data_IF_021416536980
#
_entry.id   IF_021416536980
#
_cell.length_a   1.000
_cell.length_b   1.000
_cell.length_c   1.000
_cell.angle_alpha   90.00
_cell.angle_beta   90.00
_cell.angle_gamma   90.00
#
_symmetry.space_group_name_H-M   'P 1'
#
loop_
_entity.id
_entity.type
_entity.pdbx_description
1 polymer ?
#
# COMPACT_ATOMS: atom_id res chain seq x y z
N UNK A 1 34.35 36.82 32.48
CA UNK A 1 32.54 37.09 32.07
C UNK A 1 31.93 36.35 30.84
N UNK A 2 32.45 34.74 30.60
CA UNK A 2 32.15 34.09 28.92
C UNK A 2 31.15 33.14 29.71
N UNK A 3 29.66 33.68 29.46
CA UNK A 3 28.77 32.51 30.29
C UNK A 3 27.17 32.77 28.91
N UNK A 4 27.68 33.15 28.06
CA UNK A 4 25.95 33.66 27.48
C UNK A 4 26.45 33.29 25.71
N UNK A 5 27.12 33.02 25.37
CA UNK A 5 27.46 31.94 23.83
C UNK A 5 27.51 31.09 23.36
N UNK A 6 26.90 29.94 24.60
CA UNK A 6 26.99 28.58 24.59
C UNK A 6 25.56 28.01 24.86
N UNK A 7 24.43 29.09 24.97
CA UNK A 7 23.04 28.64 24.78
C UNK A 7 21.95 28.44 23.42
N UNK A 8 22.40 29.19 22.31
CA UNK A 8 21.98 29.49 21.13
C UNK A 8 22.22 28.12 20.13
N UNK A 9 23.43 27.44 20.89
CA UNK A 9 23.32 26.29 19.48
C UNK A 9 22.54 25.14 19.67
N UNK A 10 21.37 25.05 19.98
CA UNK A 10 20.86 23.46 20.95
C UNK A 10 19.42 23.26 20.01
N UNK A 11 18.89 24.35 19.47
CA UNK A 11 17.25 24.77 18.87
C UNK A 11 17.46 24.67 17.26
N UNK A 12 18.22 23.86 17.29
CA UNK A 12 18.45 23.67 15.18
C UNK A 12 18.38 21.70 15.69
N UNK A 13 17.59 21.31 16.27
CA UNK A 13 16.90 20.29 15.85
C UNK A 13 15.63 20.55 14.57
N UNK A 14 15.88 21.14 13.54
CA UNK A 14 15.81 21.03 12.58
C UNK A 14 14.71 18.95 12.66
N UNK A 15 13.92 19.24 12.19
CA UNK A 15 13.11 18.05 11.74
C UNK A 15 13.76 17.56 11.00
N UNK A 16 14.80 16.57 10.40
CA UNK A 16 15.02 16.03 9.36
C UNK A 16 13.70 15.00 9.00
N UNK A 17 12.30 15.44 8.71
CA UNK A 17 11.17 14.61 8.10
C UNK A 17 11.85 13.78 7.24
N UNK A 18 11.79 12.01 7.41
CA UNK A 18 12.35 11.33 6.83
C UNK A 18 11.84 10.81 5.95
N UNK A 19 10.87 11.54 5.26
CA UNK A 19 10.27 11.63 4.27
C UNK A 19 11.61 11.96 3.07
N UNK A 20 12.77 12.55 2.79
CA UNK A 20 13.43 12.41 2.13
C UNK A 20 14.28 11.06 1.24
N UNK A 21 13.80 9.87 2.73
CA UNK A 21 14.76 9.13 2.41
C UNK A 21 14.63 7.75 1.65
N UNK A 22 13.15 7.61 1.38
CA UNK A 22 12.90 6.12 0.78
C UNK A 22 12.66 6.21 -0.80
N UNK A 23 14.38 6.24 -0.92
CA UNK A 23 14.60 5.38 -2.86
C UNK A 23 13.72 4.40 -3.26
N UNK A 24 13.36 3.46 -2.04
CA UNK A 24 12.48 2.36 -2.92
C UNK A 24 11.21 2.81 -3.58
N UNK A 25 10.29 4.13 -3.46
CA UNK A 25 9.45 4.04 -3.94
C UNK A 25 9.39 4.77 -6.04
N UNK A 26 10.89 4.91 -5.69
CA UNK A 26 11.44 5.13 -7.50
C UNK A 26 11.41 3.97 -8.48
N UNK A 27 11.17 2.60 -7.62
CA UNK A 27 10.84 1.65 -8.06
C UNK A 27 9.23 1.12 -7.83
N UNK A 28 8.51 1.67 -7.09
CA UNK A 28 7.18 1.12 -6.68
C UNK A 28 6.00 1.02 -7.55
N UNK A 29 6.63 1.83 -8.94
CA UNK A 29 5.47 2.14 -9.97
C UNK A 29 5.73 0.86 -10.89
N UNK A 30 7.00 0.81 -11.20
CA UNK A 30 7.32 -0.59 -12.19
C UNK A 30 6.62 -2.14 -11.25
N UNK A 31 7.00 -2.33 -9.67
CA UNK A 31 5.92 -3.39 -9.41
C UNK A 31 4.73 -3.58 -9.39
N UNK A 32 3.74 -2.25 -8.64
CA UNK A 32 2.59 -1.91 -8.86
C UNK A 32 1.87 -2.31 -10.27
N UNK A 33 2.55 -1.59 -11.04
CA UNK A 33 2.22 -2.14 -13.03
C UNK A 33 2.29 -3.91 -13.13
N UNK A 34 3.21 -4.54 -12.90
CA UNK A 34 3.58 -5.97 -12.76
C UNK A 34 2.39 -6.38 -11.46
N UNK A 35 2.35 -6.47 -10.53
CA UNK A 35 1.09 -6.38 -9.57
C UNK A 35 -0.16 -6.06 -10.37
N UNK A 36 -0.49 -5.25 -10.70
CA UNK A 36 -1.92 -4.45 -11.55
C UNK A 36 -2.33 -6.11 -12.42
N UNK A 37 -1.24 -6.14 -13.45
CA UNK A 37 -1.11 -6.86 -14.88
C UNK A 37 -1.30 -8.57 -13.92
N UNK A 38 -0.44 -8.99 -13.10
CA UNK A 38 -0.21 -10.68 -12.57
C UNK A 38 -1.96 -10.65 -12.20
N UNK A 39 -2.37 -9.48 -10.88
CA UNK A 39 -3.41 -9.96 -10.55
C UNK A 39 -4.78 -10.11 -11.88
N UNK A 40 -4.71 -10.09 -13.07
CA UNK A 40 -5.53 -8.92 -13.96
C UNK A 40 -5.53 -10.61 -14.72
N UNK A 41 -4.21 -11.20 -14.74
CA UNK A 41 -3.93 -11.89 -15.94
C UNK A 41 -4.00 -13.42 -15.19
N UNK A 42 -3.41 -13.74 -14.33
CA UNK A 42 -3.51 -14.54 -13.54
C UNK A 42 -4.94 -15.98 -13.55
N UNK A 43 -6.22 -14.99 -13.71
CA UNK A 43 -7.53 -16.14 -13.95
C UNK A 43 -7.68 -15.49 -14.90
N UNK A 44 -9.40 -15.78 -15.33
CA UNK A 44 -10.13 -15.18 -16.34
C UNK A 44 -10.89 -14.13 -16.63
N UNK A 45 -11.18 -13.65 -17.25
CA UNK A 45 -12.17 -12.30 -17.44
C UNK A 45 -12.18 -12.21 -15.60
N UNK A 46 -12.31 -10.98 -15.16
CA UNK A 46 -12.72 -10.66 -14.03
C UNK A 46 -14.49 -10.65 -13.25
N UNK A 47 -14.89 -11.15 -12.42
CA UNK A 47 -16.26 -11.33 -12.21
C UNK A 47 -16.51 -9.39 -12.16
N UNK A 48 -17.82 -9.36 -12.73
CA UNK A 48 -18.67 -8.28 -12.51
C UNK A 48 -19.10 -8.28 -11.07
N UNK A 49 -19.82 -9.20 -10.85
CA UNK A 49 -20.40 -9.54 -9.33
C UNK A 49 -19.87 -8.26 -8.15
N UNK A 50 -20.85 -7.53 -7.73
CA UNK A 50 -20.42 -6.69 -6.48
C UNK A 50 -20.06 -7.43 -5.16
N UNK A 51 -19.28 -6.82 -4.63
CA UNK A 51 -18.56 -7.19 -3.64
C UNK A 51 -19.63 -7.47 -2.25
N UNK A 52 -19.55 -8.21 -1.69
CA UNK A 52 -20.64 -8.31 -0.44
C UNK A 52 -19.99 -7.10 0.89
N UNK A 53 -18.75 -6.65 0.40
CA UNK A 53 -18.32 -5.86 1.58
C UNK A 53 -17.78 -4.03 0.55
N UNK A 54 -18.45 -2.82 0.82
CA UNK A 54 -18.36 -1.89 -0.17
C UNK A 54 -16.68 -1.62 0.53
N UNK A 55 -16.46 -1.21 -0.71
CA UNK A 55 -14.78 -0.58 -0.66
C UNK A 55 -14.49 0.63 -0.11
N UNK A 56 -13.54 1.02 0.49
CA UNK A 56 -13.43 1.97 1.70
C UNK A 56 -12.65 3.09 0.98
N UNK A 57 -13.48 4.07 0.01
CA UNK A 57 -13.19 5.06 -0.77
C UNK A 57 -12.86 6.39 0.16
N UNK A 58 -13.75 6.37 1.41
CA UNK A 58 -13.11 7.02 2.12
C UNK A 58 -12.13 6.87 3.16
N UNK A 59 -11.73 6.04 3.16
CA UNK A 59 -10.73 6.23 3.86
C UNK A 59 -8.94 5.71 2.98
N UNK A 60 -9.25 5.83 1.81
CA UNK A 60 -8.13 6.44 0.52
C UNK A 60 -8.21 7.98 0.71
N UNK A 61 -9.49 8.64 1.10
CA UNK A 61 -9.50 9.64 0.80
C UNK A 61 -8.83 10.38 1.79
N UNK A 62 -9.12 9.79 3.33
CA UNK A 62 -8.35 10.32 4.61
C UNK A 62 -6.55 10.32 4.69
N UNK A 63 -6.14 8.87 4.17
CA UNK A 63 -4.95 8.50 4.02
C UNK A 63 -3.97 9.58 3.24
N UNK A 64 -4.85 10.04 2.20
CA UNK A 64 -4.01 11.12 1.23
C UNK A 64 -4.12 12.35 2.08
N UNK A 65 -4.90 12.97 2.73
CA UNK A 65 -4.14 13.97 3.80
C UNK A 65 -3.54 13.88 5.00
N UNK A 66 -3.03 12.27 5.40
CA UNK A 66 -2.05 12.65 6.50
C UNK A 66 -0.69 12.40 6.20
N UNK A 67 0.50 12.22 6.79
CA UNK A 67 1.42 12.88 7.03
C UNK A 67 2.30 11.74 5.76
N UNK A 68 3.72 11.79 5.49
CA UNK A 68 3.40 10.89 4.09
C UNK A 68 4.59 9.75 4.59
N UNK A 69 4.55 9.44 6.04
CA UNK A 69 4.98 7.92 6.92
C UNK A 69 3.60 7.27 7.23
N UNK A 70 2.83 7.95 7.41
CA UNK A 70 1.18 7.35 7.72
C UNK A 70 0.56 6.73 5.90
N UNK A 71 0.93 7.50 5.33
CA UNK A 71 0.80 7.34 3.61
C UNK A 71 1.77 5.73 3.25
N UNK A 72 2.53 5.90 3.33
CA UNK A 72 4.01 4.69 3.59
C UNK A 72 3.41 3.39 4.16
N UNK A 73 3.19 3.82 5.49
CA UNK A 73 2.50 3.02 6.18
C UNK A 73 1.34 2.58 6.01
N UNK A 74 0.41 3.16 5.37
CA UNK A 74 -1.37 2.39 4.82
C UNK A 74 -0.64 1.63 3.49
N UNK A 75 -0.06 1.90 2.75
CA UNK A 75 0.24 1.20 1.62
C UNK A 75 0.86 -0.07 1.88
N UNK A 76 1.68 -0.24 2.75
CA UNK A 76 2.64 -1.14 2.99
C UNK A 76 1.56 -2.53 4.02
N UNK A 77 0.97 -1.71 4.75
CA UNK A 77 -0.06 -2.71 5.68
C UNK A 77 -1.07 -3.42 4.82
N UNK A 78 -1.58 -2.23 4.12
CA UNK A 78 -2.43 -2.60 2.37
C UNK A 78 -1.83 -4.19 1.67
N UNK A 79 -0.92 -4.33 1.33
CA UNK A 79 -0.26 -5.23 0.30
C UNK A 79 -0.26 -6.52 1.44
N UNK A 80 0.52 -6.49 2.63
CA UNK A 80 0.55 -7.42 3.92
C UNK A 80 -0.97 -8.02 3.87
N UNK A 81 -1.99 -7.04 4.32
CA UNK A 81 -3.20 -7.95 4.20
C UNK A 81 -3.75 -8.54 2.83
N UNK A 82 -3.41 -7.96 1.79
CA UNK A 82 -3.61 -8.54 0.63
C UNK A 82 -3.06 -9.89 0.42
N UNK A 83 -1.61 -10.35 0.63
CA UNK A 83 -0.65 -11.30 0.72
C UNK A 83 -1.30 -12.23 2.06
N UNK A 84 -2.08 -11.43 3.17
CA UNK A 84 -2.57 -12.62 4.04
C UNK A 84 -3.69 -13.12 3.41
N UNK A 85 -4.59 -12.68 2.55
CA UNK A 85 -6.01 -12.92 1.91
C UNK A 85 -5.39 -14.33 1.60
N UNK A 86 -4.52 -14.33 0.14
CA UNK A 86 -4.14 -15.42 -0.44
C UNK A 86 -3.54 -16.57 -0.06
N UNK A 87 -2.78 -15.97 0.92
CA UNK A 87 -2.20 -17.35 1.89
C UNK A 87 -3.31 -17.59 2.89
N UNK A 88 -4.43 -17.87 3.04
CA UNK A 88 -5.02 -17.81 3.92
C UNK A 88 -5.92 -19.38 4.01
N UNK A 89 -6.30 -19.41 2.71
CA UNK A 89 -7.22 -20.74 2.33
C UNK A 89 -6.42 -21.31 0.75
N UNK A 90 -6.53 -22.95 0.70
CA UNK A 90 -6.34 -23.19 -0.57
C UNK A 90 -7.11 -22.93 -1.45
N UNK A 91 -6.05 -22.11 -3.16
CA UNK A 91 -7.08 -21.80 -3.73
C UNK A 91 -7.32 -22.87 -4.73
N UNK A 92 -7.17 -24.12 -4.44
CA UNK A 92 -7.78 -25.40 -5.39
C UNK A 92 -8.74 -25.07 -6.10
N UNK A 93 -10.05 -24.31 -5.30
CA UNK A 93 -11.15 -24.10 -6.21
C UNK A 93 -10.88 -23.28 -7.64
N UNK A 94 -9.93 -22.61 -7.40
CA UNK A 94 -10.03 -21.64 -8.98
C UNK A 94 -8.81 -22.32 -9.64
N UNK A 95 -8.94 -22.08 -11.28
CA UNK A 95 -8.20 -22.20 -12.33
C UNK A 95 -7.22 -20.94 -12.22
N UNK A 96 -6.72 -20.49 -11.75
CA UNK A 96 -5.84 -19.55 -11.62
C UNK A 96 -4.42 -19.89 -12.30
N UNK A 97 -3.60 -19.26 -13.09
CA UNK A 97 -2.40 -19.90 -13.69
C UNK A 97 -1.23 -19.99 -12.54
N UNK A 98 -1.11 -20.83 -11.32
CA UNK A 98 0.21 -20.86 -10.54
C UNK A 98 0.92 -19.96 -10.78
N UNK A 99 1.88 -20.42 -11.80
CA UNK A 99 3.21 -19.40 -12.34
C UNK A 99 2.76 -17.59 -11.93
N UNK A 100 1.77 -17.21 -12.29
CA UNK A 100 1.51 -16.12 -12.19
C UNK A 100 1.15 -15.48 -11.03
N UNK A 101 -0.02 -16.48 -10.82
CA UNK A 101 -0.33 -16.19 -9.12
C UNK A 101 0.84 -16.28 -7.96
N UNK A 102 1.26 -17.24 -8.33
CA UNK A 102 3.08 -17.27 -7.39
C UNK A 102 4.16 -15.60 -7.51
N UNK A 103 4.10 -15.52 -9.07
CA UNK A 103 4.77 -14.58 -9.29
C UNK A 103 4.10 -12.77 -8.77
N UNK A 104 2.89 -13.06 -8.76
CA UNK A 104 1.98 -11.86 -8.26
C UNK A 104 2.52 -11.72 -6.82
N UNK A 105 1.77 -12.98 -6.15
CA UNK A 105 2.75 -13.02 -4.63
C UNK A 105 3.93 -12.03 -4.42
N UNK A 106 4.99 -13.12 -5.03
CA UNK A 106 6.80 -12.65 -5.06
C UNK A 106 6.85 -10.77 -4.84
N UNK A 107 5.86 -10.43 -6.08
CA UNK A 107 5.99 -8.97 -6.63
C UNK A 107 5.45 -7.92 -5.19
N UNK A 108 4.34 -8.50 -4.95
CA UNK A 108 3.50 -8.18 -3.38
C UNK A 108 4.90 -7.90 -2.35
N UNK A 109 5.50 -9.13 -2.53
CA UNK A 109 6.45 -9.05 -1.00
C UNK A 109 7.46 -8.08 -1.08
N UNK A 110 8.01 -8.37 -2.94
CA UNK A 110 8.80 -7.15 -2.76
C UNK A 110 8.80 -5.54 -2.45
N UNK A 111 7.56 -5.12 -2.86
CA UNK A 111 6.86 -3.84 -2.97
C UNK A 111 6.82 -3.63 -1.55
N UNK A 112 6.17 -4.37 -0.47
CA UNK A 112 6.17 -4.73 0.90
C UNK A 112 7.37 -4.53 1.88
N UNK A 113 8.35 -5.32 1.50
CA UNK A 113 9.91 -5.39 2.08
C UNK A 113 10.66 -3.80 1.68
N UNK A 114 10.14 -3.68 0.36
CA UNK A 114 11.23 -2.16 0.37
C UNK A 114 10.60 -0.93 1.08
N UNK A 115 8.98 -1.04 1.00
CA UNK A 115 8.82 -0.16 2.17
C UNK A 115 8.94 -0.31 3.61
N UNK A 116 9.17 -1.26 4.02
CA UNK A 116 9.65 -1.96 5.03
C UNK A 116 10.91 -0.90 5.72
N UNK A 117 11.79 -1.02 4.49
CA UNK A 117 13.40 -0.06 4.69
C UNK A 117 12.39 1.74 4.76
N UNK A 118 11.63 1.90 4.78
CA UNK A 118 11.25 3.24 4.91
C UNK A 118 10.21 3.64 5.66
N UNK A 119 9.53 3.03 6.43
CA UNK A 119 8.57 3.13 7.69
C UNK A 119 8.51 1.42 7.86
N UNK A 120 8.63 2.16 9.63
CA UNK A 120 8.48 0.96 10.37
C UNK A 120 7.12 1.26 11.27
N UNK A 121 6.54 2.01 11.52
CA UNK A 121 5.15 2.45 12.63
C UNK A 121 4.02 1.51 11.77
N UNK A 122 2.89 1.13 12.15
CA UNK A 122 1.77 0.71 11.35
C UNK A 122 1.06 1.86 11.23
N UNK A 123 0.50 2.12 10.23
CA UNK A 123 -0.41 3.07 10.18
C UNK A 123 -1.44 2.96 11.25
N UNK A 124 -2.09 4.21 11.36
CA UNK A 124 -2.83 4.31 12.49
C UNK A 124 -4.52 4.64 12.11
N UNK A 125 -4.67 4.27 10.58
CA UNK A 125 -5.68 4.16 9.59
C UNK A 125 -5.91 2.82 9.77
N UNK A 126 -6.77 2.01 10.31
CA UNK A 126 -7.32 0.90 10.41
C UNK A 126 -8.01 0.30 9.14
N UNK A 127 -7.17 -0.10 8.10
CA UNK A 127 -7.55 -0.97 6.82
C UNK A 127 -7.83 -2.28 7.34
N UNK A 128 -7.00 -3.14 8.44
CA UNK A 128 -8.13 -4.28 8.61
C UNK A 128 -9.11 -4.60 8.59
N UNK A 129 -9.70 -3.66 9.50
CA UNK A 129 -11.15 -4.21 9.53
C UNK A 129 -12.09 -4.15 8.31
N UNK A 130 -11.64 -3.58 7.04
CA UNK A 130 -12.06 -4.35 6.09
C UNK A 130 -11.68 -4.89 5.40
N UNK A 131 -10.47 -5.64 5.36
CA UNK A 131 -10.24 -6.85 5.05
C UNK A 131 -10.53 -8.15 5.43
N UNK A 132 -11.06 -8.06 7.11
CA UNK A 132 -11.53 -9.18 7.96
C UNK A 132 -12.68 -8.93 7.51
N UNK A 133 -13.92 -8.16 7.27
CA UNK A 133 -14.84 -8.24 6.73
C UNK A 133 -14.48 -8.76 5.38
N UNK A 134 -14.21 -8.51 4.40
CA UNK A 134 -14.24 -9.17 3.06
C UNK A 134 -13.67 -10.35 3.18
N UNK A 135 -12.79 -10.98 3.78
CA UNK A 135 -12.23 -12.46 4.43
C UNK A 135 -13.56 -13.24 4.69
N UNK A 136 -13.98 -12.44 5.42
CA UNK A 136 -15.37 -12.87 6.53
C UNK A 136 -16.85 -13.18 5.79
N UNK A 137 -16.74 -12.51 4.37
CA UNK A 137 -18.12 -12.49 3.80
C UNK A 137 -17.74 -13.15 2.43
N UNK A 138 -16.64 -13.96 2.52
CA UNK A 138 -16.07 -14.14 1.02
C UNK A 138 -15.66 -15.64 1.73
N UNK A 139 -14.29 -15.55 1.93
CA UNK A 139 -13.43 -16.85 2.44
C UNK A 139 -14.94 -18.02 3.71
N UNK A 140 -14.76 -17.45 4.63
CA UNK A 140 -15.26 -18.08 5.46
C UNK A 140 -17.07 -18.28 5.44
N UNK A 141 -17.58 -17.44 5.00
CA UNK A 141 -19.46 -17.70 4.63
C UNK A 141 -19.33 -18.70 3.42
N UNK A 142 -18.39 -18.69 2.49
CA UNK A 142 -18.73 -19.11 1.36
C UNK A 142 -18.08 -20.84 1.11
N UNK A 143 -17.08 -20.86 2.13
CA UNK A 143 -16.23 -21.67 2.34
C UNK A 143 -14.83 -21.98 1.05
N UNK A 144 -14.51 -20.67 -0.03
CA UNK A 144 -13.76 -20.62 -0.70
C UNK A 144 -14.24 -20.74 -1.70
N UNK A 145 -15.73 -20.79 -2.15
CA UNK A 145 -15.69 -21.16 -3.73
C UNK A 145 -14.95 -19.88 -4.39
N UNK A 146 -14.94 -20.89 -5.82
CA UNK A 146 -14.41 -19.97 -7.18
C UNK A 146 -14.90 -18.58 -7.03
N UNK A 147 -16.20 -18.42 -7.09
CA UNK A 147 -16.68 -16.97 -6.98
C UNK A 147 -16.59 -15.65 -6.08
N UNK A 148 -16.12 -16.73 -4.73
CA UNK A 148 -15.62 -15.63 -4.02
C UNK A 148 -14.26 -15.45 -3.69
N UNK A 149 -13.08 -16.59 -4.54
CA UNK A 149 -11.67 -15.83 -4.80
C UNK A 149 -11.65 -15.15 -5.99
N UNK A 150 -13.06 -15.10 -7.06
CA UNK A 150 -12.65 -13.97 -7.96
C UNK A 150 -13.23 -12.48 -7.53
N UNK A 151 -13.70 -12.40 -6.41
CA UNK A 151 -14.54 -11.56 -5.90
C UNK A 151 -13.11 -11.14 -5.00
N UNK A 152 -12.62 -11.39 -4.33
CA UNK A 152 -11.00 -11.29 -4.22
C UNK A 152 -10.02 -10.76 -4.85
N UNK A 153 -10.24 -11.58 -6.16
CA UNK A 153 -8.87 -10.92 -6.90
C UNK A 153 -9.57 -9.67 -7.42
N UNK A 154 -10.96 -9.28 -7.91
CA UNK A 154 -11.38 -7.98 -8.22
C UNK A 154 -11.02 -7.31 -7.16
N UNK A 155 -11.48 -7.26 -6.14
CA UNK A 155 -11.01 -6.43 -4.98
C UNK A 155 -9.65 -5.81 -4.68
N UNK A 156 -9.14 -7.21 -4.90
CA UNK A 156 -7.31 -6.77 -4.98
C UNK A 156 -6.86 -6.04 -6.17
N UNK A 157 -7.20 -5.97 -7.02
CA UNK A 157 -6.88 -5.00 -8.36
C UNK A 157 -7.44 -3.45 -7.84
N UNK A 158 -8.55 -3.41 -7.68
CA UNK A 158 -9.16 -2.15 -7.07
C UNK A 158 -8.57 -1.78 -5.96
N UNK A 159 -7.72 -2.46 -5.22
CA UNK A 159 -6.99 -1.64 -3.71
C UNK A 159 -5.90 -1.45 -4.47
N UNK A 160 -5.05 -2.51 -5.44
CA UNK A 160 -3.94 -1.96 -5.98
C UNK A 160 -4.35 -0.83 -6.88
N UNK A 161 -4.79 -0.54 -8.17
CA UNK A 161 -5.16 0.77 -8.27
C UNK A 161 -5.11 2.05 -7.29
N UNK A 162 -5.62 2.15 -6.22
CA UNK A 162 -5.96 3.02 -5.22
C UNK A 162 -4.44 3.65 -4.61
N UNK A 163 -3.82 2.15 -4.31
CA UNK A 163 -2.18 2.29 -3.86
C UNK A 163 -1.28 3.07 -5.01
N UNK A 164 -1.34 2.59 -6.33
CA UNK A 164 -0.93 3.07 -7.08
C UNK A 164 -0.76 4.49 -6.98
N UNK A 165 -2.24 5.13 -6.97
CA UNK A 165 -2.89 6.47 -7.16
C UNK A 165 -2.02 7.30 -5.72
N UNK A 166 -2.16 6.71 -4.63
CA UNK A 166 -1.81 7.24 -3.29
C UNK A 166 0.26 7.07 -3.83
N UNK A 167 0.73 5.83 -3.94
CA UNK A 167 2.13 6.32 -3.71
C UNK A 167 2.44 7.19 -4.98
N UNK A 168 1.93 7.29 -6.44
CA UNK A 168 1.97 8.70 -7.03
C UNK A 168 1.94 10.02 -6.29
N UNK A 169 1.16 10.39 -6.05
CA UNK A 169 0.43 11.35 -5.16
C UNK A 169 1.74 11.59 -3.92
N UNK A 170 2.23 10.71 -2.66
CA UNK A 170 3.01 10.75 -2.20
C UNK A 170 4.47 11.45 -2.89
N UNK A 171 4.81 10.50 -4.48
CA UNK A 171 6.04 10.94 -5.02
C UNK A 171 6.56 12.37 -5.19
N UNK A 172 5.17 12.77 -6.22
CA UNK A 172 4.57 14.47 -6.24
C UNK A 172 4.67 15.32 -5.12
N UNK A 173 4.20 15.00 -4.18
CA UNK A 173 4.26 16.00 -3.21
C UNK A 173 5.67 15.95 -2.51
N UNK A 174 6.27 15.18 -2.44
CA UNK A 174 7.58 15.21 -2.26
C UNK A 174 8.50 16.12 -3.29
N UNK A 175 8.33 15.89 -4.54
CA UNK A 175 8.95 16.78 -5.21
C UNK A 175 8.44 17.91 -5.14
N UNK A 176 7.24 18.43 -4.96
CA UNK A 176 7.16 20.12 -4.99
C UNK A 176 7.75 20.41 -3.60
N UNK A 177 7.83 19.86 -2.34
CA UNK A 177 8.20 20.18 -1.46
C UNK A 177 9.52 20.54 -1.28
N UNK A 178 10.65 19.43 -2.38
CA UNK A 178 11.67 20.01 -2.51
C UNK A 178 12.03 21.04 -3.04
N UNK A 179 11.20 21.61 -4.18
CA UNK A 179 11.44 22.65 -5.40
C UNK A 179 11.30 24.32 -4.23
N UNK A 180 10.26 23.82 -3.55
CA UNK A 180 9.96 25.14 -2.13
C UNK A 180 11.32 25.82 -1.50
N UNK A 181 11.98 24.24 -1.30
CA UNK A 181 12.56 24.28 0.27
C UNK A 181 13.91 24.93 -0.98
N UNK A 182 14.01 24.85 -1.96
CA UNK A 182 15.77 25.41 -3.02
C UNK A 182 15.12 26.93 -3.11
N UNK A 183 13.90 27.44 -3.77
CA UNK A 183 13.64 28.76 -3.81
C UNK A 183 13.82 29.52 -2.86
N UNK A 184 13.84 29.20 -1.27
CA UNK A 184 13.89 30.16 -0.34
C UNK A 184 14.90 30.52 0.61
N UNK A 185 15.90 29.99 -0.28
CA UNK A 185 16.90 29.40 -0.22
C UNK A 185 18.22 30.89 -0.79
N UNK A 186 17.97 31.34 -1.54
CA UNK A 186 18.18 32.57 -2.27
C UNK A 186 17.85 34.01 -1.93
#
# INVERSE_FOLDING_TARGET
MTSWTRLILVLLCSAVTPVLGCDWLRHYGHLSNISLTLVQVMGGQLTDQESPVRFPYRLYERIRKDEVESQLAFIRDSLELITGLYRHDNRSSVTWDTDKTERFLMTIDRQTDGLKSCVSTHSRKNITRYYRRLEKSTLYRTGGSPESWELIRKETKLHLEQLDLLAAFVVDSSAASRRRSTETRH
#
